data_IF_503501488721
#
_entry.id   IF_503501488721
#
_cell.length_a   1.000
_cell.length_b   1.000
_cell.length_c   1.000
_cell.angle_alpha   90.00
_cell.angle_beta   90.00
_cell.angle_gamma   90.00
#
_symmetry.space_group_name_H-M   'P 1'
#
loop_
_entity.id
_entity.type
_entity.pdbx_description
1 polymer ?
#
# COMPACT_ATOMS: atom_id res chain seq x y z
N UNK A 1 15.37 6.50 -1.57
CA UNK A 1 15.85 7.85 -0.29
C UNK A 1 14.94 8.56 -0.91
N UNK A 2 14.48 9.23 -1.43
CA UNK A 2 13.68 10.38 -2.02
C UNK A 2 12.27 9.60 -2.47
N UNK A 3 11.91 8.90 -2.96
CA UNK A 3 10.35 8.06 -2.97
C UNK A 3 9.73 7.62 -1.53
N UNK A 4 10.86 7.51 -0.91
CA UNK A 4 10.61 7.12 0.56
C UNK A 4 10.55 8.00 1.68
N UNK A 5 11.19 9.32 1.44
CA UNK A 5 10.86 10.34 2.27
C UNK A 5 9.62 10.76 1.85
N UNK A 6 8.71 11.32 0.49
CA UNK A 6 7.71 11.36 -0.04
C UNK A 6 6.92 10.84 1.04
N UNK A 7 6.20 9.37 0.53
CA UNK A 7 5.79 8.62 1.39
C UNK A 7 5.55 8.11 2.81
N UNK A 8 6.68 8.64 3.18
CA UNK A 8 6.75 9.11 5.27
C UNK A 8 5.92 10.72 5.23
N UNK A 9 6.38 11.71 4.63
CA UNK A 9 5.67 12.49 4.86
C UNK A 9 4.53 12.47 4.34
N UNK A 10 3.43 11.61 3.48
CA UNK A 10 2.20 11.76 2.67
C UNK A 10 1.75 10.75 4.13
N UNK A 11 2.08 9.46 4.73
CA UNK A 11 1.15 8.81 5.82
C UNK A 11 1.39 9.83 6.90
N UNK A 12 2.31 10.40 7.40
CA UNK A 12 2.54 11.61 8.75
C UNK A 12 1.08 12.44 8.08
N UNK A 13 0.62 13.25 7.16
CA UNK A 13 -0.20 13.88 6.78
C UNK A 13 -1.15 13.02 6.65
N UNK A 14 -1.94 12.41 6.08
CA UNK A 14 -2.93 11.56 6.20
C UNK A 14 -3.74 11.20 8.01
N UNK A 15 -2.55 10.62 8.60
CA UNK A 15 -2.97 10.04 9.88
C UNK A 15 -3.18 11.82 11.37
N UNK A 16 -2.54 12.96 10.26
CA UNK A 16 -3.48 14.26 11.11
C UNK A 16 -4.48 14.99 10.59
N UNK A 17 -4.85 14.67 9.73
CA UNK A 17 -6.27 15.11 9.13
C UNK A 17 -7.42 14.97 10.01
N UNK A 18 -8.32 16.07 10.57
CA UNK A 18 -9.67 16.63 10.62
C UNK A 18 -10.22 15.52 10.25
N UNK A 19 -11.95 14.53 11.38
CA UNK A 19 -12.50 13.78 10.59
C UNK A 19 -13.70 14.52 9.69
N UNK A 20 -13.58 16.11 10.41
CA UNK A 20 -14.75 16.56 9.56
C UNK A 20 -13.99 17.50 7.96
N UNK A 21 -14.90 17.68 7.01
CA UNK A 21 -14.30 17.69 5.74
C UNK A 21 -13.01 16.89 5.08
N UNK A 22 -12.77 15.66 5.22
CA UNK A 22 -12.00 14.63 4.88
C UNK A 22 -12.27 15.11 3.26
N UNK A 23 -11.48 15.32 2.58
CA UNK A 23 -11.62 15.29 0.95
C UNK A 23 -11.18 13.50 0.44
N UNK A 24 -11.49 12.58 -0.17
CA UNK A 24 -11.05 11.60 -0.45
C UNK A 24 -10.00 11.82 -1.33
N UNK A 25 -9.29 10.98 -1.50
CA UNK A 25 -7.80 10.50 -1.90
C UNK A 25 -7.27 9.14 -1.99
N UNK A 26 -7.01 8.99 -3.39
CA UNK A 26 -5.87 8.20 -4.02
C UNK A 26 -4.65 8.06 -3.85
N UNK A 27 -3.89 7.41 -3.23
CA UNK A 27 -2.45 6.91 -3.43
C UNK A 27 -2.06 5.53 -4.27
N UNK A 28 -1.69 6.11 -5.36
CA UNK A 28 -0.83 5.52 -6.23
C UNK A 28 0.34 5.38 -6.48
N UNK A 29 0.89 4.04 -6.32
CA UNK A 29 2.23 3.93 -5.99
C UNK A 29 2.76 2.49 -6.56
N UNK A 30 3.72 2.84 -7.41
CA UNK A 30 4.51 1.84 -8.48
C UNK A 30 5.60 1.48 -7.93
N UNK A 31 6.27 0.00 -7.83
CA UNK A 31 7.25 -0.45 -7.58
C UNK A 31 7.20 -0.51 -5.96
N UNK A 32 5.90 -0.94 -5.49
CA UNK A 32 5.23 -0.92 -3.78
C UNK A 32 6.43 -1.18 -3.04
N UNK A 33 7.18 -2.67 -3.47
CA UNK A 33 8.00 -3.41 -2.64
C UNK A 33 9.33 -2.72 -2.45
N UNK A 34 9.62 -1.48 -2.80
CA UNK A 34 10.31 -0.85 -2.58
C UNK A 34 9.99 0.09 -1.15
N UNK A 35 8.65 0.43 -1.18
CA UNK A 35 8.49 1.43 -0.59
C UNK A 35 7.66 0.87 1.12
N UNK A 36 7.61 -0.20 1.13
CA UNK A 36 6.89 -0.86 2.04
C UNK A 36 7.80 -1.06 3.26
N UNK A 37 6.82 -0.53 4.24
CA UNK A 37 6.85 -0.51 6.01
C UNK A 37 5.89 -0.46 7.00
N UNK A 38 6.08 -0.65 8.28
CA UNK A 38 5.04 -0.90 8.93
C UNK A 38 3.69 0.44 8.78
N UNK A 39 4.38 1.89 8.81
CA UNK A 39 3.64 2.73 9.04
C UNK A 39 2.65 2.61 7.46
N UNK A 40 3.49 2.03 6.38
CA UNK A 40 2.11 1.40 5.36
C UNK A 40 0.77 0.52 5.79
N UNK A 41 1.46 -0.19 6.35
CA UNK A 41 0.40 -1.53 7.44
C UNK A 41 -0.60 -0.46 7.74
N UNK A 42 -0.12 0.28 8.77
CA UNK A 42 -1.76 1.39 9.13
C UNK A 42 -2.28 1.94 8.17
N UNK A 43 -1.84 2.48 6.98
CA UNK A 43 -2.92 2.72 5.51
C UNK A 43 -3.20 2.04 5.57
N UNK A 44 -2.78 0.69 4.54
CA UNK A 44 -3.74 -0.63 4.44
C UNK A 44 -4.94 -0.85 5.60
N UNK A 45 -4.50 -0.72 6.78
CA UNK A 45 -5.78 -1.30 7.82
C UNK A 45 -6.88 -0.13 8.34
N UNK A 46 -6.31 1.06 8.08
CA UNK A 46 -7.02 2.25 8.20
C UNK A 46 -7.41 3.24 7.57
N UNK A 47 -6.61 3.43 6.58
CA UNK A 47 -6.73 4.34 5.63
C UNK A 47 -8.10 4.63 5.04
N UNK A 48 -9.39 3.84 5.25
CA UNK A 48 -10.47 3.79 5.16
C UNK A 48 -11.63 5.05 5.88
N UNK A 49 -10.73 5.11 7.34
CA UNK A 49 -11.52 5.79 8.23
C UNK A 49 -10.89 7.30 7.95
N UNK A 50 -9.82 7.36 7.23
CA UNK A 50 -9.38 8.72 6.77
C UNK A 50 -9.35 9.18 5.05
N UNK A 51 -10.67 8.33 4.81
CA UNK A 51 -11.02 8.56 3.12
C UNK A 51 -9.62 8.72 2.44
N UNK A 52 -9.02 7.56 2.36
CA UNK A 52 -7.46 7.57 1.60
C UNK A 52 -7.60 6.02 1.01
N UNK A 53 -7.78 5.33 0.07
CA UNK A 53 -7.74 4.37 -0.44
C UNK A 53 -5.99 4.24 -0.76
N UNK A 54 -5.60 3.27 -1.21
CA UNK A 54 -4.00 2.33 -1.85
C UNK A 54 -4.19 1.75 -3.13
N UNK A 55 -3.32 2.45 -3.80
CA UNK A 55 -3.38 1.54 -5.62
C UNK A 55 -2.09 1.24 -5.58
N UNK A 56 -1.70 0.37 -5.32
CA UNK A 56 -0.40 -0.21 -5.24
C UNK A 56 0.10 -1.32 -6.76
N UNK A 57 1.00 -0.89 -7.36
CA UNK A 57 1.43 -1.76 -8.04
C UNK A 57 2.75 -2.69 -7.84
N UNK A 58 3.20 -4.13 -8.01
CA UNK A 58 4.26 -4.82 -7.84
C UNK A 58 4.42 -5.82 -9.35
N UNK A 59 5.72 -6.47 -9.11
CA UNK A 59 5.76 -7.29 -10.02
C UNK A 59 5.65 -8.63 -9.92
N UNK A 60 5.27 -8.94 -8.79
CA UNK A 60 5.17 -10.24 -8.45
C UNK A 60 4.62 -10.42 -6.90
N UNK A 61 3.80 -11.43 -6.18
CA UNK A 61 3.62 -11.48 -4.94
C UNK A 61 5.00 -11.90 -4.05
N UNK A 62 5.72 -12.45 -4.80
CA UNK A 62 7.18 -12.97 -4.15
C UNK A 62 8.04 -12.24 -3.72
N UNK A 63 8.02 -10.68 -4.25
CA UNK A 63 8.59 -9.98 -3.60
C UNK A 63 8.32 -9.36 -2.44
N UNK A 64 6.96 -9.31 -1.94
CA UNK A 64 6.68 -9.37 -0.94
C UNK A 64 7.85 -9.89 0.52
N UNK A 65 7.52 -11.46 0.18
CA UNK A 65 8.42 -12.09 1.31
C UNK A 65 9.41 -11.84 1.53
N UNK A 66 10.35 -11.48 0.11
CA UNK A 66 11.71 -10.78 0.27
C UNK A 66 11.65 -9.65 1.53
N UNK A 67 10.64 -8.82 1.68
CA UNK A 67 10.61 -7.66 2.79
C UNK A 67 10.07 -8.09 3.77
N UNK A 68 8.97 -8.72 4.58
CA UNK A 68 9.01 -9.53 5.79
C UNK A 68 7.73 -10.62 6.09
N UNK A 69 8.22 -11.45 6.49
CA UNK A 69 7.37 -12.59 6.16
C UNK A 69 6.00 -12.21 6.61
N UNK A 70 5.00 -12.82 6.19
CA UNK A 70 3.45 -12.73 6.55
C UNK A 70 2.95 -11.77 5.72
N UNK A 71 3.50 -10.43 5.19
CA UNK A 71 3.22 -9.28 4.66
C UNK A 71 2.47 -9.36 3.64
N UNK A 72 2.28 -10.46 3.00
CA UNK A 72 1.46 -10.82 1.30
C UNK A 72 0.40 -10.96 1.93
N UNK A 73 0.32 -11.73 3.24
CA UNK A 73 -1.27 -11.96 3.93
C UNK A 73 -2.21 -11.14 4.12
N UNK A 74 -1.32 -9.97 4.72
CA UNK A 74 -1.67 -8.23 5.24
C UNK A 74 -2.32 -7.13 3.84
N UNK A 75 -1.36 -7.67 2.68
CA UNK A 75 -1.55 -6.90 1.73
C UNK A 75 -3.03 -7.17 0.98
N UNK A 76 -3.40 -8.82 0.89
CA UNK A 76 -4.15 -9.56 -0.11
C UNK A 76 -5.46 -9.41 0.84
N UNK A 77 -5.22 -9.79 1.81
CA UNK A 77 -6.29 -9.59 2.81
C UNK A 77 -7.11 -8.36 3.16
N UNK A 78 -6.18 -6.70 3.23
CA UNK A 78 -6.75 -5.79 3.82
C UNK A 78 -7.00 -5.09 1.72
N UNK A 79 -6.94 -5.63 0.58
CA UNK A 79 -6.89 -5.30 -0.65
C UNK A 79 -8.43 -5.81 -1.57
N UNK A 80 -9.75 -5.02 -0.59
CA UNK A 80 -11.05 -5.41 -1.70
C UNK A 80 -10.94 -5.35 -3.06
N UNK A 81 -9.83 -5.08 -3.86
CA UNK A 81 -9.81 -5.68 -5.28
C UNK A 81 -8.31 -5.62 -5.44
N UNK A 82 -8.12 -6.41 -6.51
CA UNK A 82 -7.11 -7.13 -7.27
C UNK A 82 -7.22 -7.32 -8.81
N UNK A 83 -6.35 -6.81 -9.17
CA UNK A 83 -6.26 -6.64 -10.38
C UNK A 83 -4.55 -7.47 -10.74
N UNK A 84 -4.64 -8.11 -12.13
CA UNK A 84 -3.46 -9.35 -11.88
C UNK A 84 -3.37 -9.26 -14.08
N UNK A 85 -2.26 -8.86 -14.12
CA UNK A 85 -1.93 -8.90 -15.96
C UNK A 85 -0.95 -9.83 -16.16
N UNK A 86 -1.18 -10.43 -17.28
CA UNK A 86 -0.48 -11.68 -17.36
C UNK A 86 1.03 -11.11 -17.55
N UNK A 87 1.90 -11.49 -17.11
CA UNK A 87 3.68 -12.35 -17.64
C UNK A 87 4.24 -12.91 -15.97
N UNK A 88 3.40 -13.40 -15.00
CA UNK A 88 4.09 -14.17 -14.24
C UNK A 88 4.34 -15.67 -14.18
N UNK A 89 5.03 -16.50 -14.18
CA UNK A 89 5.07 -17.80 -14.35
C UNK A 89 3.99 -18.56 -13.80
N UNK A 90 2.89 -19.25 -14.75
CA UNK A 90 2.18 -20.19 -14.18
C UNK A 90 2.69 -20.89 -13.38
N UNK A 91 2.11 -21.02 -11.66
CA UNK A 91 2.05 -22.20 -11.23
C UNK A 91 0.76 -22.73 -11.19
N UNK A 92 1.38 -23.63 -11.87
CA UNK A 92 0.09 -24.78 -11.98
C UNK A 92 0.17 -25.62 -10.85
#
# INVERSE_FOLDING_TARGET
>A
MFGQFFIRQFQSAIFRRPQEGRIPIFFYIDEFPLYVNEAFERILTLGRSYNVGAVIAMQSIGQLEGVKAGYQDIILGNASSKIVFGRGPNKE
#
